data_IF_762831703359
#
_entry.id   IF_762831703359
#
_cell.length_a   1.000
_cell.length_b   1.000
_cell.length_c   1.000
_cell.angle_alpha   90.00
_cell.angle_beta   90.00
_cell.angle_gamma   90.00
#
_symmetry.space_group_name_H-M   'P 1'
#
loop_
_entity.id
_entity.type
_entity.pdbx_description
1 polymer ?
#
# COMPACT_ATOMS: atom_id res chain seq x y z
N UNK A 1 19.28 14.25 5.84
CA UNK A 1 17.59 13.63 5.60
C UNK A 1 17.86 12.01 5.94
N UNK A 2 17.22 11.29 6.67
CA UNK A 2 17.36 9.91 7.26
C UNK A 2 16.89 9.39 6.25
N UNK A 3 17.72 8.34 5.95
CA UNK A 3 17.36 6.88 4.65
C UNK A 3 15.80 6.27 5.50
N UNK A 4 15.68 6.04 6.53
CA UNK A 4 14.50 6.27 7.42
C UNK A 4 13.47 6.62 6.46
N UNK A 5 13.04 7.86 6.48
CA UNK A 5 12.42 9.20 5.88
C UNK A 5 11.68 8.43 4.48
N UNK A 6 13.22 7.87 3.35
CA UNK A 6 12.67 7.05 2.40
C UNK A 6 12.40 6.22 2.06
N UNK A 7 12.61 5.40 2.97
CA UNK A 7 12.15 4.04 3.13
C UNK A 7 10.55 3.80 3.65
N UNK A 8 10.49 4.84 4.56
CA UNK A 8 8.60 5.03 5.33
C UNK A 8 7.72 5.59 4.22
N UNK A 9 8.46 6.81 2.89
CA UNK A 9 7.66 6.99 1.74
C UNK A 9 7.76 6.34 1.11
N UNK A 10 8.80 5.38 0.59
CA UNK A 10 8.85 4.21 0.03
C UNK A 10 8.21 3.06 -0.17
N UNK A 11 7.30 2.69 1.23
CA UNK A 11 6.43 1.63 1.75
C UNK A 11 5.19 2.11 1.41
N UNK A 12 5.04 3.36 2.09
CA UNK A 12 3.53 3.79 1.35
C UNK A 12 3.07 3.92 0.16
N UNK A 13 4.14 4.12 -0.46
CA UNK A 13 3.98 4.03 -2.43
C UNK A 13 4.31 2.35 -2.43
N UNK A 14 4.94 1.81 -2.02
CA UNK A 14 5.15 0.47 -3.09
C UNK A 14 3.53 -0.41 -2.34
N UNK A 15 3.34 -0.18 -1.59
CA UNK A 15 1.99 -0.64 -0.85
C UNK A 15 0.89 -0.73 -1.99
N UNK A 16 1.16 0.05 -2.91
CA UNK A 16 0.46 0.12 -4.53
C UNK A 16 -0.71 1.08 -4.25
N UNK A 17 -0.70 2.41 -3.78
CA UNK A 17 -1.72 2.92 -3.78
C UNK A 17 -2.35 3.74 -4.97
N UNK A 18 -3.17 3.02 -5.56
CA UNK A 18 -3.81 3.83 -7.30
C UNK A 18 -4.19 4.83 -6.91
N UNK A 19 -3.56 5.43 -5.99
CA UNK A 19 -4.41 7.32 -5.51
C UNK A 19 -3.39 8.21 -6.34
N UNK A 20 -1.77 7.91 -6.88
CA UNK A 20 -0.92 8.97 -7.42
C UNK A 20 -0.83 9.09 -8.20
N UNK A 21 -1.79 8.86 -9.74
CA UNK A 21 -1.62 8.62 -10.72
C UNK A 21 -2.69 9.95 -11.46
N UNK A 22 -2.29 11.13 -10.87
CA UNK A 22 -2.75 12.66 -11.20
C UNK A 22 -1.95 13.04 -13.20
N UNK A 23 -2.46 12.31 -13.76
CA UNK A 23 -2.39 11.96 -15.01
C UNK A 23 -3.12 13.68 -15.68
N UNK A 24 -2.46 14.49 -15.48
CA UNK A 24 -2.58 16.15 -15.56
C UNK A 24 -1.69 16.29 -16.10
N UNK A 25 -0.86 16.04 -17.35
CA UNK A 25 -0.22 16.82 -18.72
C UNK A 25 -0.16 18.19 -18.44
N UNK A 26 -0.16 19.33 -17.41
CA UNK A 26 -0.16 20.63 -17.64
C UNK A 26 1.76 21.00 -17.44
N UNK A 27 2.45 21.57 -18.97
CA UNK A 27 3.85 21.69 -18.21
C UNK A 27 3.63 23.14 -17.54
N UNK A 28 4.01 23.06 -16.29
CA UNK A 28 4.65 24.16 -15.66
C UNK A 28 6.70 23.84 -15.38
N UNK A 29 7.07 24.42 -16.03
CA UNK A 29 8.46 24.41 -15.93
C UNK A 29 8.85 25.32 -14.50
N UNK A 30 8.51 24.73 -13.29
CA UNK A 30 9.30 25.39 -11.87
C UNK A 30 9.10 24.30 -10.65
N UNK A 31 8.24 23.56 -10.82
CA UNK A 31 7.81 21.94 -9.41
C UNK A 31 7.96 21.24 -9.11
N UNK A 32 9.01 20.16 -8.85
CA UNK A 32 9.57 19.55 -8.82
C UNK A 32 10.10 18.05 -9.88
N UNK A 33 10.92 18.13 -10.17
CA UNK A 33 11.35 16.81 -10.90
C UNK A 33 11.14 15.46 -9.75
N UNK A 34 11.21 15.83 -8.79
CA UNK A 34 11.44 14.70 -7.35
C UNK A 34 10.06 13.57 -7.37
N UNK A 35 8.88 13.82 -8.43
CA UNK A 35 7.89 12.62 -8.46
C UNK A 35 8.29 11.32 -9.36
N UNK A 36 8.61 11.77 -10.58
CA UNK A 36 8.57 10.75 -11.69
C UNK A 36 9.54 9.77 -11.27
N UNK A 37 10.86 9.97 -10.47
CA UNK A 37 11.89 8.70 -10.50
C UNK A 37 11.36 7.70 -8.92
N UNK A 38 11.11 8.85 -8.05
CA UNK A 38 10.49 7.91 -6.92
C UNK A 38 9.43 7.35 -6.88
N UNK A 39 8.42 7.48 -8.07
CA UNK A 39 7.21 6.88 -8.45
C UNK A 39 7.76 5.16 -9.13
N UNK A 40 9.03 5.62 -10.58
CA UNK A 40 9.73 4.28 -10.92
C UNK A 40 10.42 3.37 -10.33
N UNK A 41 10.89 3.88 -8.92
CA UNK A 41 11.46 2.87 -8.03
C UNK A 41 10.40 2.34 -7.52
N UNK A 42 9.44 3.16 -6.71
CA UNK A 42 8.50 2.29 -6.00
C UNK A 42 7.83 0.90 -6.87
N UNK A 43 7.48 1.19 -8.15
CA UNK A 43 6.97 0.04 -8.68
C UNK A 43 7.98 -1.07 -9.08
N UNK A 44 9.33 -0.75 -9.22
CA UNK A 44 10.70 -1.88 -9.26
C UNK A 44 10.52 -2.76 -8.06
N UNK A 45 10.40 -1.82 -6.89
CA UNK A 45 10.72 -2.20 -5.14
C UNK A 45 9.49 -2.90 -4.94
N UNK A 46 8.30 -2.91 -5.76
CA UNK A 46 7.19 -3.48 -5.05
C UNK A 46 7.01 -4.71 -5.09
N UNK A 47 7.90 -6.17 -6.11
CA UNK A 47 7.89 -7.19 -6.34
C UNK A 47 8.66 -7.83 -5.14
N UNK A 48 10.05 -7.37 -4.35
CA UNK A 48 10.91 -7.38 -3.50
C UNK A 48 10.49 -7.61 -2.60
N UNK A 49 9.48 -6.15 -1.97
CA UNK A 49 8.45 -5.97 -0.77
C UNK A 49 7.57 -7.13 -0.86
N UNK A 50 6.25 -7.62 -1.55
CA UNK A 50 5.97 -8.31 -1.50
C UNK A 50 6.79 -9.69 -1.15
N UNK A 51 7.87 -10.13 -1.89
CA UNK A 51 8.23 -11.64 -1.64
C UNK A 51 8.86 -11.18 -0.02
N UNK A 52 8.99 -9.97 0.34
CA UNK A 52 9.64 -10.34 1.70
C UNK A 52 8.20 -10.25 2.50
N UNK A 53 7.74 -9.70 2.67
CA UNK A 53 5.94 -10.07 3.46
C UNK A 53 5.69 -11.65 3.34
N UNK A 54 5.76 -12.35 2.07
CA UNK A 54 5.29 -13.27 1.96
C UNK A 54 6.51 -14.23 2.77
N UNK A 55 7.78 -14.53 2.42
CA UNK A 55 8.99 -14.89 3.44
C UNK A 55 8.72 -15.00 4.89
N UNK A 56 8.04 -13.44 5.50
CA UNK A 56 7.79 -13.66 6.71
C UNK A 56 6.55 -14.25 7.43
N UNK A 57 5.59 -14.42 5.90
CA UNK A 57 4.55 -15.56 6.21
C UNK A 57 4.64 -16.69 6.66
N UNK A 58 5.67 -17.17 5.71
CA UNK A 58 5.45 -18.75 5.41
C UNK A 58 6.78 -18.68 6.98
N UNK A 59 7.46 -18.06 7.32
CA UNK A 59 8.27 -18.20 8.80
C UNK A 59 7.49 -18.34 9.88
N UNK A 60 6.47 -17.41 10.11
CA UNK A 60 5.97 -17.18 11.14
C UNK A 60 4.76 -17.25 11.55
N UNK A 61 3.81 -17.16 10.74
CA UNK A 61 2.57 -17.16 10.32
C UNK A 61 1.86 -18.11 8.94
N UNK A 62 2.38 -19.59 9.00
CA UNK A 62 2.05 -20.18 7.40
C UNK A 62 0.91 -20.40 7.30
N UNK A 63 -0.28 -19.94 8.51
CA UNK A 63 -1.54 -20.50 8.34
C UNK A 63 -2.63 -19.34 7.92
N UNK A 64 -1.97 -18.17 7.88
CA UNK A 64 -2.16 -17.19 7.33
C UNK A 64 -1.49 -17.06 5.88
N UNK A 65 -1.28 -17.77 5.21
CA UNK A 65 -0.39 -17.36 4.05
C UNK A 65 -1.46 -17.12 2.82
N UNK A 66 -2.16 -18.37 2.56
CA UNK A 66 -3.56 -18.75 1.88
C UNK A 66 -4.58 -17.28 1.77
N UNK A 67 -5.03 -16.85 3.10
CA UNK A 67 -5.56 -15.42 3.22
C UNK A 67 -5.12 -14.14 2.81
N UNK A 68 -3.42 -14.36 3.13
CA UNK A 68 -2.98 -13.04 2.69
C UNK A 68 -2.72 -13.11 0.76
N UNK A 69 -2.25 -14.25 0.06
CA UNK A 69 -2.23 -14.63 -1.53
C UNK A 69 -3.81 -14.05 -1.38
N UNK A 70 -4.79 -14.49 -0.90
CA UNK A 70 -6.64 -13.99 -1.54
C UNK A 70 -6.51 -12.70 -1.47
N UNK A 71 -6.57 -12.11 -0.21
CA UNK A 71 -6.32 -10.61 0.04
C UNK A 71 -5.77 -9.37 -0.86
N UNK A 72 -4.25 -10.00 -1.19
CA UNK A 72 -3.68 -9.76 -2.49
C UNK A 72 -4.13 -9.88 -3.57
N UNK A 73 -4.59 -11.06 -4.14
CA UNK A 73 -5.40 -11.05 -5.80
C UNK A 73 -6.40 -10.20 -5.50
N UNK A 74 -7.49 -10.17 -4.65
CA UNK A 74 -8.86 -9.07 -4.32
C UNK A 74 -8.15 -7.96 -4.60
N UNK A 75 -7.40 -7.31 -4.13
CA UNK A 75 -6.87 -6.11 -4.26
C UNK A 75 -6.70 -5.43 -5.67
N UNK A 76 -5.68 -5.97 -6.66
CA UNK A 76 -5.27 -6.17 -7.41
C UNK A 76 -6.53 -5.72 -8.70
N UNK A 77 -7.44 -6.80 -8.78
CA UNK A 77 -8.61 -6.99 -9.45
C UNK A 77 -9.63 -6.00 -8.76
N UNK A 78 -9.68 -5.05 -7.87
CA UNK A 78 -10.25 -3.58 -7.50
C UNK A 78 -9.10 -2.61 -8.01
N UNK A 79 -7.93 -2.77 -7.82
CA UNK A 79 -7.21 -1.40 -8.31
C UNK A 79 -7.14 -1.19 -9.98
N UNK A 80 -7.32 -2.46 -10.30
CA UNK A 80 -8.02 -2.35 -11.91
C UNK A 80 -9.35 -1.73 -12.14
N UNK A 81 -10.59 -1.69 -11.68
CA UNK A 81 -11.35 -1.46 -12.05
C UNK A 81 -11.29 0.01 -11.52
N UNK A 82 -10.92 0.45 -10.55
CA UNK A 82 -10.65 1.86 -9.83
C UNK A 82 -10.15 2.38 -11.16
N UNK A 83 -8.94 2.32 -11.36
CA UNK A 83 -8.02 2.76 -12.39
C UNK A 83 -8.81 2.62 -13.99
N UNK A 84 -10.12 1.76 -14.60
CA UNK A 84 -11.08 1.88 -15.09
C UNK A 84 -12.17 2.80 -15.10
N UNK A 85 -12.50 3.03 -13.76
CA UNK A 85 -13.76 4.11 -13.44
C UNK A 85 -12.74 5.59 -13.39
N UNK A 86 -11.91 5.83 -12.68
CA UNK A 86 -11.28 7.03 -12.64
C UNK A 86 -10.82 7.37 -13.68
N UNK A 87 -10.67 6.88 -14.84
CA UNK A 87 -10.68 7.21 -16.32
C UNK A 87 -11.76 7.62 -17.07
N UNK A 88 -12.77 7.11 -16.95
CA UNK A 88 -14.16 7.24 -17.29
C UNK A 88 -14.75 8.63 -16.61
N UNK A 89 -14.32 8.30 -15.40
CA UNK A 89 -15.39 9.49 -14.86
C UNK A 89 -15.11 10.56 -14.54
N UNK A 90 -13.51 11.04 -14.56
CA UNK A 90 -12.42 11.85 -14.24
C UNK A 90 -12.74 12.57 -13.22
N UNK A 91 -12.97 11.61 -12.18
CA UNK A 91 -13.17 11.82 -10.67
C UNK A 91 -11.92 10.73 -9.95
N UNK A 92 -11.32 11.28 -9.12
CA UNK A 92 -10.41 10.55 -8.19
C UNK A 92 -11.14 10.23 -6.99
N UNK A 93 -11.73 9.00 -6.89
CA UNK A 93 -12.43 8.06 -5.98
C UNK A 93 -11.45 8.01 -4.57
N UNK A 94 -9.70 7.87 -4.73
CA UNK A 94 -9.22 8.35 -3.63
C UNK A 94 -9.14 9.70 -2.78
N UNK A 95 -9.67 10.32 -3.38
CA UNK A 95 -9.74 11.60 -2.09
C UNK A 95 -11.09 11.55 -1.23
N UNK A 96 -11.86 10.20 -1.43
CA UNK A 96 -12.70 9.89 -0.45
C UNK A 96 -12.52 8.96 0.50
N UNK A 97 -11.38 8.91 0.53
CA UNK A 97 -10.74 7.77 1.64
C UNK A 97 -10.18 8.60 2.69
N UNK A 98 -10.60 8.58 3.77
CA UNK A 98 -10.72 9.07 4.92
C UNK A 98 -9.17 9.62 5.38
N UNK A 99 -8.55 10.89 5.99
CA UNK A 99 -7.48 10.75 6.42
C UNK A 99 -6.73 10.10 7.77
N UNK A 100 -7.63 9.68 8.23
CA UNK A 100 -7.55 8.54 9.15
C UNK A 100 -7.13 7.16 9.15
N UNK A 101 -7.28 6.79 7.59
CA UNK A 101 -7.13 5.71 7.50
C UNK A 101 -5.80 5.12 6.77
N UNK A 102 -5.08 6.70 6.63
CA UNK A 102 -3.87 6.72 6.18
C UNK A 102 -2.98 6.56 7.00
N UNK A 103 -3.34 7.65 8.54
CA UNK A 103 -2.64 7.43 9.40
C UNK A 103 -2.70 6.12 10.34
N UNK A 104 -3.64 4.80 10.07
CA UNK A 104 -3.74 3.39 10.53
C UNK A 104 -3.04 2.33 10.16
N UNK A 105 -2.64 3.07 8.36
CA UNK A 105 -2.31 2.17 7.78
C UNK A 105 -0.69 2.61 8.00
N UNK A 106 -0.31 3.26 7.93
CA UNK A 106 1.04 4.08 8.64
C UNK A 106 1.92 3.53 9.82
N UNK A 107 0.95 3.53 11.08
CA UNK A 107 1.16 3.26 12.20
C UNK A 107 1.28 1.53 12.01
N UNK A 108 0.72 0.70 11.36
CA UNK A 108 0.61 -0.34 11.70
C UNK A 108 1.82 -1.00 10.72
N UNK A 109 2.21 -0.35 9.84
CA UNK A 109 3.66 -0.28 9.03
C UNK A 109 4.51 -0.02 9.72
N UNK A 110 4.86 0.65 10.50
CA UNK A 110 5.86 1.40 11.89
C UNK A 110 5.87 0.32 12.57
N UNK A 111 4.87 0.07 13.45
CA UNK A 111 4.75 -1.24 14.48
C UNK A 111 5.42 -2.13 13.69
N UNK A 112 5.15 -2.60 12.47
CA UNK A 112 5.95 -4.15 11.88
C UNK A 112 7.11 -3.67 11.80
N UNK A 113 7.50 -2.79 10.96
CA UNK A 113 9.07 -2.66 10.88
C UNK A 113 9.86 -2.42 12.00
N UNK A 114 9.65 -1.95 12.98
CA UNK A 114 10.36 -1.82 14.57
C UNK A 114 10.16 -3.39 14.67
N UNK A 115 9.33 -4.17 15.16
CA UNK A 115 9.14 -5.49 14.96
C UNK A 115 10.07 -6.45 14.63
N UNK A 116 10.44 -6.69 13.21
CA UNK A 116 11.07 -6.80 12.74
C UNK A 116 12.24 -6.30 12.87
N UNK A 117 13.00 -5.03 12.96
CA UNK A 117 14.47 -4.80 13.60
C UNK A 117 14.49 -5.34 14.71
N UNK A 118 13.57 -5.02 15.66
CA UNK A 118 13.77 -6.20 17.39
C UNK A 118 14.36 -7.28 17.22
N UNK A 119 13.93 -7.83 15.87
CA UNK A 119 13.94 -9.45 15.72
C UNK A 119 12.84 -10.53 16.56
N UNK A 120 11.95 -9.53 17.47
CA UNK A 120 11.07 -9.88 18.50
C UNK A 120 10.13 -10.55 17.55
N UNK A 121 10.25 -11.95 17.49
CA UNK A 121 9.41 -13.11 16.78
C UNK A 121 7.64 -12.86 17.42
N UNK A 122 7.34 -12.50 18.78
CA UNK A 122 5.95 -12.44 19.39
C UNK A 122 5.37 -11.73 18.59
N UNK A 123 6.57 -10.44 18.51
CA UNK A 123 5.53 -9.19 18.30
C UNK A 123 5.19 -8.89 16.37
N UNK A 124 6.35 -9.94 16.05
CA UNK A 124 6.29 -9.75 14.58
C UNK A 124 5.08 -10.91 14.07
N UNK A 125 4.47 -11.88 14.57
CA UNK A 125 3.45 -12.51 14.68
C UNK A 125 1.80 -11.81 15.11
N UNK A 126 2.36 -10.87 16.15
CA UNK A 126 1.12 -10.13 15.89
C UNK A 126 1.18 -8.88 15.05
N UNK A 127 2.07 -8.32 14.35
CA UNK A 127 2.32 -7.30 14.00
C UNK A 127 1.72 -7.94 12.03
N UNK A 128 1.74 -8.73 11.87
CA UNK A 128 1.23 -10.04 10.59
C UNK A 128 -0.05 -10.41 10.63
N UNK A 129 -0.64 -10.39 12.10
CA UNK A 129 -1.93 -10.19 11.62
C UNK A 129 -2.77 -8.77 11.85
N UNK A 130 -1.83 -7.42 12.12
CA UNK A 130 -2.17 -6.55 12.07
C UNK A 130 -2.24 -6.06 10.56
N UNK A 131 -1.56 -6.35 9.68
CA UNK A 131 -0.98 -6.05 8.45
C UNK A 131 -2.03 -6.75 7.87
N UNK A 132 -2.20 -7.84 8.03
CA UNK A 132 -3.35 -8.68 7.14
C UNK A 132 -4.76 -7.86 7.16
N UNK A 133 -4.99 -7.46 8.58
CA UNK A 133 -6.32 -6.39 8.68
C UNK A 133 -6.51 -5.38 8.35
N UNK A 134 -5.80 -4.63 8.11
CA UNK A 134 -5.29 -3.93 7.58
C UNK A 134 -5.56 -3.74 5.74
N UNK A 135 -4.86 -4.58 5.17
CA UNK A 135 -4.97 -5.25 3.76
C UNK A 135 -6.11 -5.38 3.64
N UNK A 136 -7.35 -5.74 4.55
CA UNK A 136 -8.22 -6.44 4.10
C UNK A 136 -9.38 -5.16 4.21
N UNK A 137 -9.30 -4.51 5.42
CA UNK A 137 -10.33 -2.85 5.59
C UNK A 137 -9.85 -2.22 3.96
N UNK A 138 -9.28 -2.12 3.41
CA UNK A 138 -8.49 -1.09 2.43
C UNK A 138 -9.27 -2.03 1.41
N UNK A 139 -9.44 -3.11 1.45
CA UNK A 139 -10.29 -3.72 0.14
C UNK A 139 -11.66 -3.46 0.52
N UNK A 140 -12.01 -3.68 1.75
CA UNK A 140 -13.29 -3.02 1.94
C UNK A 140 -13.92 -1.61 1.15
N UNK A 141 -12.90 -0.70 1.63
CA UNK A 141 -12.86 1.04 1.15
C UNK A 141 -13.09 0.77 0.17
N UNK A 142 -11.96 0.34 -0.89
CA UNK A 142 -12.30 0.42 -2.08
C UNK A 142 -13.85 -0.44 -2.67
N UNK A 143 -14.33 -1.27 -1.80
CA UNK A 143 -15.10 -1.76 -2.76
C UNK A 143 -16.72 -0.97 -2.24
N UNK A 144 -16.51 -0.19 -1.38
CA UNK A 144 -17.43 1.02 -1.15
C UNK A 144 -17.38 2.09 -1.62
N UNK A 145 -16.34 2.84 -2.03
CA UNK A 145 -16.37 3.51 -2.95
C UNK A 145 -16.58 3.66 -4.14
N UNK A 146 -16.54 2.03 -4.50
CA UNK A 146 -16.83 1.55 -6.27
C UNK A 146 -18.76 1.35 -6.05
N UNK A 147 -18.95 1.02 -4.76
CA UNK A 147 -20.74 0.96 -4.93
C UNK A 147 -21.44 2.08 -4.35
N UNK A 148 -20.83 3.20 -4.08
CA UNK A 148 -21.55 4.64 -3.57
C UNK A 148 -21.32 5.51 -5.05
N UNK A 149 -20.60 5.06 -5.83
CA UNK A 149 -20.19 6.42 -7.74
C UNK A 149 -21.30 5.45 -8.52
#
# INVERSE_FOLDING_TARGET
MSILLVFLLAVQTASGFPCGDSDYTDYNENSNALTGEVMYETSTLKPHFNYYYELLFEKHRPDLMEEWKEVGREREALTKKLKEFNKEKRTNLCDSIPDEWYEHHQLAQERFLQSVKERETSKIKISLYHLLAVKKTWNEEMKEALKKS
#
